data_IF_966553086688
#
_entry.id   IF_966553086688
#
_cell.length_a   1.000
_cell.length_b   1.000
_cell.length_c   1.000
_cell.angle_alpha   90.00
_cell.angle_beta   90.00
_cell.angle_gamma   90.00
#
_symmetry.space_group_name_H-M   'P 1'
#
loop_
_entity.id
_entity.type
_entity.pdbx_description
1 polymer ?
#
# COMPACT_ATOMS: atom_id res chain seq x y z
N UNK A 1 17.88 -39.08 -5.28
CA UNK A 1 17.26 -39.77 -4.85
C UNK A 1 17.14 -41.15 -4.83
N UNK A 2 16.67 -42.30 -4.01
CA UNK A 2 16.60 -43.15 -4.19
C UNK A 2 15.39 -43.93 -4.91
N UNK A 3 16.12 -45.00 -5.22
CA UNK A 3 15.00 -45.93 -6.51
C UNK A 3 14.61 -45.25 -8.16
N UNK A 4 14.33 -46.04 -8.86
CA UNK A 4 14.47 -45.45 -10.29
C UNK A 4 13.36 -44.07 -10.56
N UNK A 5 12.40 -43.83 -9.09
CA UNK A 5 11.36 -42.81 -9.89
C UNK A 5 11.84 -41.29 -9.11
N UNK A 6 11.93 -40.30 -9.44
CA UNK A 6 11.91 -39.01 -8.24
C UNK A 6 10.73 -39.44 -7.02
N UNK A 7 10.98 -38.19 -6.49
CA UNK A 7 9.46 -38.23 -5.26
C UNK A 7 8.33 -37.85 -5.63
N UNK A 8 7.39 -38.15 -5.20
CA UNK A 8 6.28 -37.07 -6.26
C UNK A 8 5.30 -36.88 -4.75
N UNK A 9 4.71 -36.09 -5.18
CA UNK A 9 3.81 -35.07 -4.38
C UNK A 9 2.58 -34.65 -4.92
N UNK A 10 1.64 -34.60 -3.66
CA UNK A 10 0.18 -34.54 -4.39
C UNK A 10 -0.61 -33.64 -3.37
N UNK A 11 -1.04 -32.48 -3.81
CA UNK A 11 -1.05 -31.12 -2.89
C UNK A 11 -3.15 -31.66 -2.59
N UNK A 12 -3.24 -31.48 -1.48
CA UNK A 12 -4.54 -31.43 -1.78
C UNK A 12 -5.20 -29.86 -1.13
N UNK A 13 -6.65 -29.62 -1.02
CA UNK A 13 -7.65 -28.92 -1.11
C UNK A 13 -8.84 -29.23 -0.62
N UNK A 14 -9.03 -29.25 0.90
CA UNK A 14 -9.90 -29.51 1.29
C UNK A 14 -10.51 -31.06 1.04
N UNK A 15 -9.40 -31.59 0.70
CA UNK A 15 -9.59 -33.32 0.49
C UNK A 15 -9.26 -33.63 -0.79
N UNK A 16 -9.56 -32.38 -1.62
CA UNK A 16 -9.60 -32.73 -3.17
C UNK A 16 -7.88 -32.78 -3.59
N UNK A 17 -7.41 -34.31 -4.33
CA UNK A 17 -6.32 -34.04 -5.39
C UNK A 17 -6.25 -33.14 -5.88
N UNK A 18 -4.94 -32.46 -6.11
CA UNK A 18 -4.33 -31.96 -7.46
C UNK A 18 -3.63 -32.71 -8.12
N UNK A 19 -3.43 -32.37 -9.40
CA UNK A 19 -2.07 -33.27 -10.49
C UNK A 19 -0.89 -33.53 -9.79
N UNK A 20 -0.32 -34.64 -9.75
CA UNK A 20 0.77 -35.18 -8.57
C UNK A 20 2.32 -34.10 -9.29
N UNK A 21 2.72 -33.81 -8.64
CA UNK A 21 3.94 -33.23 -9.00
C UNK A 21 5.04 -33.85 -8.67
N UNK A 22 6.06 -34.03 -9.61
CA UNK A 22 7.44 -34.94 -10.18
C UNK A 22 8.41 -34.03 -9.36
N UNK A 23 8.96 -34.63 -8.13
CA UNK A 23 10.26 -33.70 -7.47
C UNK A 23 11.40 -34.11 -8.41
N UNK A 24 12.01 -33.24 -9.26
CA UNK A 24 13.11 -33.68 -9.89
C UNK A 24 14.69 -33.30 -9.43
N UNK A 25 14.50 -32.16 -8.68
CA UNK A 25 15.49 -31.55 -8.23
C UNK A 25 16.04 -31.93 -6.81
N UNK A 26 17.09 -32.15 -6.22
CA UNK A 26 17.69 -32.79 -5.13
C UNK A 26 18.10 -31.63 -4.02
N UNK A 27 17.97 -30.09 -4.66
CA UNK A 27 18.08 -29.17 -4.43
C UNK A 27 17.10 -28.12 -4.35
N UNK A 28 16.82 -27.18 -3.13
CA UNK A 28 14.93 -26.10 -3.32
C UNK A 28 14.75 -26.40 -4.62
N UNK A 29 13.44 -27.15 -5.31
CA UNK A 29 12.68 -26.22 -6.28
C UNK A 29 11.74 -25.26 -5.83
N UNK A 30 11.11 -24.27 -6.61
CA UNK A 30 9.55 -23.89 -5.99
C UNK A 30 8.85 -24.31 -6.98
N UNK A 31 7.73 -24.99 -6.41
CA UNK A 31 6.84 -25.37 -7.55
C UNK A 31 5.04 -24.46 -6.88
N UNK A 32 4.91 -23.52 -7.93
CA UNK A 32 3.62 -22.88 -7.77
C UNK A 32 2.25 -23.89 -8.37
N UNK A 33 1.24 -23.52 -7.89
CA UNK A 33 -0.08 -23.82 -8.16
C UNK A 33 -1.09 -22.99 -7.51
N UNK A 34 -1.62 -22.87 -8.84
CA UNK A 34 -2.79 -22.05 -8.83
C UNK A 34 -4.24 -22.46 -8.39
N UNK A 35 -4.91 -21.58 -7.51
CA UNK A 35 -6.31 -22.25 -6.51
C UNK A 35 -7.01 -21.63 -7.15
N UNK A 36 -8.22 -22.17 -7.88
CA UNK A 36 -9.63 -21.13 -7.35
C UNK A 36 -10.22 -21.19 -6.61
N UNK A 37 -10.27 -20.22 -6.07
CA UNK A 37 -10.95 -20.10 -4.68
C UNK A 37 -12.55 -18.86 -4.83
N UNK A 38 -13.74 -19.63 -3.90
CA UNK A 38 -14.79 -18.27 -3.76
C UNK A 38 -14.53 -17.72 -2.82
N UNK A 39 -14.44 -16.21 -2.67
CA UNK A 39 -14.20 -15.22 -1.90
C UNK A 39 -15.07 -14.70 -0.23
N UNK A 40 -15.58 -16.25 -0.62
CA UNK A 40 -16.24 -16.18 0.83
C UNK A 40 -16.14 -16.88 2.07
N UNK A 41 -16.04 -16.18 3.37
CA UNK A 41 -15.45 -16.58 4.36
C UNK A 41 -15.18 -17.91 4.36
N UNK A 42 -14.20 -19.25 4.27
CA UNK A 42 -13.92 -20.22 4.47
C UNK A 42 -12.77 -21.22 5.14
N UNK A 43 -13.09 -21.93 6.10
CA UNK A 43 -11.57 -22.62 6.11
C UNK A 43 -10.59 -23.31 5.06
N UNK A 44 -9.43 -23.58 4.52
CA UNK A 44 -8.87 -24.24 3.64
C UNK A 44 -7.82 -24.94 4.53
N UNK A 45 -7.96 -26.31 4.34
CA UNK A 45 -6.84 -27.15 4.71
C UNK A 45 -6.07 -27.31 3.10
N UNK A 46 -5.06 -26.82 3.57
CA UNK A 46 -4.20 -27.63 2.64
C UNK A 46 -3.14 -28.51 3.39
N UNK A 47 -3.04 -30.01 1.91
CA UNK A 47 -2.07 -30.67 2.83
C UNK A 47 -1.24 -31.35 1.61
N UNK A 48 0.05 -32.15 1.87
CA UNK A 48 1.23 -32.21 1.06
C UNK A 48 1.68 -33.64 1.19
N UNK A 49 0.79 -34.48 0.56
CA UNK A 49 1.00 -36.21 0.74
C UNK A 49 2.31 -36.04 -0.27
N UNK A 50 3.42 -37.22 0.11
CA UNK A 50 4.22 -37.58 0.14
C UNK A 50 3.56 -39.52 -0.29
N UNK A 51 3.62 -39.40 -2.11
CA UNK A 51 2.74 -40.55 -2.68
C UNK A 51 3.27 -41.86 -2.98
N UNK A 52 4.90 -41.67 -3.33
CA UNK A 52 5.62 -42.93 -3.97
C UNK A 52 6.70 -43.09 -2.73
N UNK A 53 6.82 -43.77 -2.03
CA UNK A 53 7.47 -43.96 -0.51
C UNK A 53 8.31 -45.17 -1.80
N UNK A 54 9.76 -45.35 -0.82
CA UNK A 54 10.43 -46.56 -1.59
C UNK A 54 11.62 -46.70 -0.27
N UNK A 55 11.76 -47.71 -0.27
CA UNK A 55 12.53 -48.33 0.62
C UNK A 55 13.45 -49.79 0.62
N UNK A 56 14.58 -49.09 0.52
CA UNK A 56 15.77 -50.88 0.42
C UNK A 56 16.17 -50.77 1.27
N UNK A 57 16.76 -51.38 2.02
CA UNK A 57 17.70 -51.00 3.79
C UNK A 57 18.74 -51.77 3.36
N UNK A 58 18.89 -52.72 1.92
CA UNK A 58 20.04 -53.46 1.78
C UNK A 58 21.13 -53.12 0.71
N UNK A 59 20.80 -51.95 0.23
CA UNK A 59 21.55 -51.39 -0.92
C UNK A 59 22.85 -50.74 -0.19
N UNK A 60 23.52 -50.96 -1.26
CA UNK A 60 24.87 -50.97 -1.15
C UNK A 60 25.31 -49.10 -0.88
N UNK A 61 24.50 -48.34 -1.73
CA UNK A 61 24.70 -47.16 -1.41
C UNK A 61 23.38 -46.36 -0.87
N UNK A 62 24.11 -46.00 0.46
CA UNK A 62 23.13 -45.52 1.53
C UNK A 62 21.82 -44.32 0.80
N UNK A 63 22.45 -43.65 -0.30
CA UNK A 63 21.19 -42.63 -0.62
C UNK A 63 20.71 -43.00 -1.59
N UNK A 64 20.56 -44.62 -1.65
CA UNK A 64 19.42 -45.48 -2.53
C UNK A 64 18.74 -46.10 -1.73
N UNK A 65 19.04 -46.02 0.11
CA UNK A 65 17.82 -46.92 0.55
C UNK A 65 16.71 -46.73 0.96
N UNK A 66 16.59 -45.57 0.86
CA UNK A 66 15.21 -44.14 1.15
C UNK A 66 15.12 -42.93 0.77
N UNK A 67 13.63 -43.17 0.06
CA UNK A 67 13.25 -42.21 -0.58
C UNK A 67 12.87 -40.94 0.03
N UNK A 68 13.23 -40.29 0.56
CA UNK A 68 12.69 -38.77 1.21
C UNK A 68 12.44 -37.50 0.20
N UNK A 69 11.07 -36.92 0.96
CA UNK A 69 10.91 -35.90 0.36
C UNK A 69 10.37 -34.16 1.52
N UNK A 70 11.03 -33.00 1.43
CA UNK A 70 11.51 -31.95 2.26
C UNK A 70 10.63 -30.90 2.04
N UNK A 71 9.17 -30.98 2.49
CA UNK A 71 8.87 -29.23 2.82
C UNK A 71 9.52 -28.91 3.37
N UNK A 72 10.19 -27.54 2.70
CA UNK A 72 10.42 -26.65 3.50
C UNK A 72 9.97 -25.09 4.02
N UNK A 73 9.06 -24.90 3.32
CA UNK A 73 8.30 -23.92 3.32
C UNK A 73 7.11 -23.85 2.18
N UNK A 74 5.55 -23.37 2.93
CA UNK A 74 4.37 -23.15 2.74
C UNK A 74 4.39 -21.67 2.10
N UNK A 75 4.26 -21.09 0.74
CA UNK A 75 3.47 -19.44 1.41
C UNK A 75 1.84 -19.62 0.54
N UNK A 76 1.14 -19.03 0.85
CA UNK A 76 -0.10 -19.10 0.66
C UNK A 76 -0.38 -17.62 -0.08
N UNK A 77 -0.28 -17.30 -1.54
CA UNK A 77 -0.46 -15.96 -1.85
C UNK A 77 -2.24 -15.82 -2.31
N UNK A 78 -3.08 -14.55 -2.08
CA UNK A 78 -4.34 -14.52 -2.25
C UNK A 78 -4.84 -13.53 -1.46
N UNK A 79 -6.04 -13.68 -1.57
CA UNK A 79 -6.65 -13.50 -2.66
C UNK A 79 -6.33 -12.51 -4.10
N UNK A 80 -5.98 -13.04 -5.53
CA UNK A 80 -5.28 -12.15 -6.30
C UNK A 80 -6.45 -11.06 -6.81
N UNK A 81 -7.83 -11.15 -6.56
CA UNK A 81 -8.75 -9.96 -6.91
C UNK A 81 -9.49 -9.80 -5.87
N UNK A 82 -9.26 -9.91 -4.97
CA UNK A 82 -9.80 -9.86 -3.33
C UNK A 82 -10.71 -8.18 -3.92
N UNK A 83 -12.07 -7.73 -3.25
CA UNK A 83 -12.33 -6.63 -2.84
C UNK A 83 -10.97 -5.68 -2.13
N UNK A 84 -10.71 -4.68 -2.46
CA UNK A 84 -9.70 -3.75 -1.58
C UNK A 84 -9.93 -3.83 -0.53
N UNK A 85 -9.64 -4.21 0.45
CA UNK A 85 -9.66 -4.14 2.07
C UNK A 85 -10.28 -2.28 2.19
N UNK A 86 -11.56 -2.27 2.80
CA UNK A 86 -11.90 -0.52 2.96
C UNK A 86 -11.02 -0.42 4.17
N UNK A 87 -9.65 0.44 4.03
CA UNK A 87 -9.86 0.84 5.89
C UNK A 87 -10.49 2.11 5.63
N UNK A 88 -10.73 3.22 6.76
CA UNK A 88 -11.00 4.50 7.13
C UNK A 88 -10.16 5.21 6.50
N UNK A 89 -8.90 5.29 6.27
CA UNK A 89 -7.67 5.91 5.44
C UNK A 89 -8.26 5.96 3.98
N UNK A 90 -8.28 4.51 3.32
CA UNK A 90 -8.64 4.45 2.33
C UNK A 90 -9.81 5.25 1.93
N UNK A 91 -11.01 4.70 2.90
CA UNK A 91 -12.46 5.96 2.27
C UNK A 91 -12.47 7.36 2.50
N UNK A 92 -11.78 8.01 3.35
CA UNK A 92 -11.36 9.27 3.41
C UNK A 92 -10.34 9.82 2.26
N UNK A 93 -9.50 8.93 1.74
CA UNK A 93 -8.92 9.43 0.39
C UNK A 93 -9.40 9.11 -0.69
N UNK A 94 -10.51 8.82 -0.75
CA UNK A 94 -11.34 8.57 -2.44
C UNK A 94 -12.97 9.23 -2.09
N UNK A 95 -13.17 9.33 -1.04
CA UNK A 95 -14.84 10.16 -0.72
C UNK A 95 -15.25 11.34 -1.61
N UNK A 96 -15.95 11.18 -1.96
CA UNK A 96 -16.47 12.41 -3.06
C UNK A 96 -15.64 12.29 -4.63
N UNK A 97 -15.14 11.49 -4.70
CA UNK A 97 -14.35 11.58 -5.96
C UNK A 97 -15.27 10.59 -7.11
N UNK A 98 -15.36 11.21 -8.22
CA UNK A 98 -15.95 9.98 -9.85
C UNK A 98 -14.80 9.72 -10.66
N UNK A 99 -15.26 8.65 -11.46
CA UNK A 99 -13.95 8.20 -11.90
C UNK A 99 -13.48 6.56 -11.80
N UNK A 100 -12.44 6.47 -12.87
CA UNK A 100 -11.87 5.10 -12.65
C UNK A 100 -10.18 4.90 -13.00
N UNK A 101 -9.43 4.04 -12.07
CA UNK A 101 -8.10 3.99 -12.48
C UNK A 101 -7.78 5.17 -12.27
N UNK A 102 -6.38 5.17 -13.21
CA UNK A 102 -5.33 6.34 -12.95
C UNK A 102 -6.00 7.62 -12.84
N UNK A 103 -7.23 7.99 -13.11
CA UNK A 103 -7.83 9.29 -12.88
C UNK A 103 -8.79 9.60 -11.81
N UNK A 104 -9.30 8.62 -11.15
CA UNK A 104 -9.36 8.72 -9.90
C UNK A 104 -8.24 8.55 -9.14
N UNK A 105 -6.96 8.12 -9.28
CA UNK A 105 -6.10 8.10 -8.44
C UNK A 105 -5.20 9.33 -8.75
N UNK A 106 -5.28 10.40 -9.61
CA UNK A 106 -5.02 11.42 -9.65
C UNK A 106 -5.68 12.64 -8.76
N UNK A 107 -7.10 12.08 -9.37
CA UNK A 107 -8.01 13.19 -8.21
C UNK A 107 -7.53 12.71 -6.40
N UNK A 108 -7.60 11.48 -6.21
CA UNK A 108 -7.25 11.37 -4.66
C UNK A 108 -5.97 12.09 -4.20
N UNK A 109 -4.59 11.91 -5.06
CA UNK A 109 -3.83 11.82 -4.96
C UNK A 109 -3.31 13.61 -4.69
N UNK A 110 -4.05 14.51 -5.62
CA UNK A 110 -3.66 15.94 -5.81
C UNK A 110 -4.90 16.41 -4.44
N UNK A 111 -5.55 15.62 -4.36
CA UNK A 111 -6.59 16.23 -2.77
C UNK A 111 -5.84 16.17 -1.68
N UNK A 112 -5.41 15.06 -1.45
CA UNK A 112 -4.24 14.26 -0.66
C UNK A 112 -3.13 15.00 -0.22
N UNK A 113 -2.07 15.21 -1.29
CA UNK A 113 -0.77 15.92 -1.40
C UNK A 113 -1.39 17.63 -0.77
N UNK A 114 -2.28 18.35 -2.10
CA UNK A 114 -2.71 19.71 -1.17
C UNK A 114 -2.84 19.57 0.65
N UNK A 115 -3.56 18.57 1.07
CA UNK A 115 -3.34 18.53 2.42
C UNK A 115 -2.77 18.50 3.27
N UNK A 116 -1.20 17.09 3.12
CA UNK A 116 -0.29 16.77 3.35
C UNK A 116 0.61 18.02 3.36
N UNK A 117 0.59 18.72 1.94
CA UNK A 117 1.73 19.98 1.99
C UNK A 117 0.89 21.33 2.48
N UNK A 118 -0.10 21.23 2.67
CA UNK A 118 -0.44 22.41 3.52
C UNK A 118 -0.81 23.69 2.42
N UNK A 119 -0.61 23.38 0.80
CA UNK A 119 -0.49 24.54 0.03
C UNK A 119 -1.15 24.12 -1.21
N UNK A 120 -2.11 24.42 -2.19
CA UNK A 120 -2.23 24.33 -3.43
C UNK A 120 -0.66 23.34 -3.79
N UNK A 121 -0.75 22.39 -4.76
CA UNK A 121 0.78 21.96 -5.62
C UNK A 121 0.87 23.04 -6.67
N UNK A 122 2.29 23.13 -6.35
CA UNK A 122 3.03 23.90 -7.69
C UNK A 122 2.92 22.84 -8.60
N UNK A 123 2.98 23.91 -9.77
CA UNK A 123 3.40 23.11 -10.94
C UNK A 123 4.31 21.35 -10.81
N UNK A 124 4.12 20.74 -11.63
CA UNK A 124 4.98 20.00 -11.35
C UNK A 124 4.92 18.85 -10.77
N UNK A 125 4.61 18.87 -9.71
CA UNK A 125 4.14 18.37 -8.43
C UNK A 125 3.25 16.57 -8.06
N UNK A 126 1.98 17.63 -9.08
CA UNK A 126 1.35 16.12 -9.04
C UNK A 126 2.04 15.13 -10.06
N UNK A 127 1.99 16.08 -11.54
CA UNK A 127 2.92 15.21 -12.25
C UNK A 127 4.10 14.12 -11.54
N UNK A 128 5.15 14.22 -10.83
CA UNK A 128 6.03 13.62 -10.14
C UNK A 128 5.39 12.59 -8.92
N UNK A 129 4.16 13.20 -8.27
CA UNK A 129 3.79 11.71 -7.41
C UNK A 129 2.60 10.87 -8.61
N UNK A 130 2.39 11.42 -9.42
CA UNK A 130 1.42 10.49 -10.47
C UNK A 130 2.98 9.41 -11.51
N UNK A 131 4.02 10.22 -11.25
CA UNK A 131 5.32 9.11 -11.97
C UNK A 131 5.81 7.74 -10.53
N UNK A 132 4.93 8.12 -9.40
CA UNK A 132 5.80 6.90 -8.69
C UNK A 132 4.32 6.03 -9.04
N UNK A 133 2.84 6.42 -8.87
CA UNK A 133 1.89 5.84 -9.19
C UNK A 133 2.13 4.86 -10.39
N UNK A 134 1.97 5.66 -11.76
CA UNK A 134 2.57 5.11 -13.00
C UNK A 134 3.90 3.69 -12.91
N UNK A 135 4.62 3.83 -12.10
CA UNK A 135 6.08 3.53 -12.52
C UNK A 135 5.52 1.83 -11.10
N UNK A 136 4.76 1.75 -9.97
CA UNK A 136 4.20 0.87 -9.59
C UNK A 136 3.28 0.01 -10.45
N UNK A 137 2.86 1.02 -11.25
CA UNK A 137 1.25 0.08 -12.37
C UNK A 137 2.26 -0.98 -12.91
N UNK A 138 3.39 0.21 -13.72
CA UNK A 138 4.47 -0.67 -15.12
C UNK A 138 5.30 -1.92 -14.01
N UNK A 139 5.13 -2.16 -12.95
CA UNK A 139 6.25 -2.81 -12.10
C UNK A 139 4.77 -4.30 -11.68
N UNK A 140 3.74 -4.15 -12.44
CA UNK A 140 2.98 -5.10 -11.65
C UNK A 140 2.07 -4.39 -11.18
N UNK A 141 2.31 -3.60 -9.78
CA UNK A 141 1.51 -3.41 -8.79
C UNK A 141 -0.29 -3.07 -9.30
N UNK A 142 -1.17 -3.74 -8.85
CA UNK A 142 -2.58 -3.04 -8.53
C UNK A 142 -3.03 -1.62 -8.47
N UNK A 143 -4.05 -1.28 -8.62
CA UNK A 143 -4.21 0.06 -8.54
C UNK A 143 -4.30 0.82 -6.95
N UNK A 144 -4.36 -0.37 -5.99
CA UNK A 144 -4.70 0.42 -4.64
C UNK A 144 -3.17 -0.18 -4.20
N UNK A 145 -2.25 -0.60 -4.58
CA UNK A 145 -0.82 -0.75 -4.13
C UNK A 145 0.14 0.35 -4.87
N UNK A 146 -0.42 0.91 -6.07
CA UNK A 146 0.20 1.74 -6.87
C UNK A 146 -0.31 3.40 -5.76
N UNK A 147 -1.51 3.26 -5.61
CA UNK A 147 -2.22 4.51 -4.91
C UNK A 147 -1.26 4.87 -3.52
N UNK A 148 -0.98 3.21 -2.83
CA UNK A 148 -0.12 3.71 -1.98
C UNK A 148 1.43 3.46 -1.98
N UNK A 149 1.73 3.34 -2.78
CA UNK A 149 3.32 3.94 -3.08
C UNK A 149 2.88 5.51 -3.36
N UNK A 150 2.37 5.80 -3.88
CA UNK A 150 2.28 7.28 -4.10
C UNK A 150 2.06 8.16 -3.12
N UNK A 151 1.29 7.57 -2.29
CA UNK A 151 0.79 8.14 -0.86
C UNK A 151 2.08 8.07 0.29
N UNK A 152 2.52 7.12 -0.19
CA UNK A 152 3.45 7.05 0.51
C UNK A 152 5.19 7.52 0.30
N UNK A 153 4.82 8.13 -0.78
CA UNK A 153 6.01 9.35 -1.71
C UNK A 153 6.14 10.58 -0.91
N UNK A 154 4.12 10.77 -1.22
CA UNK A 154 3.94 12.01 -0.56
C UNK A 154 4.34 12.46 1.15
N UNK A 155 3.82 11.45 1.80
CA UNK A 155 4.49 11.28 3.42
C UNK A 155 5.69 11.43 3.94
N UNK A 156 6.81 10.61 2.70
CA UNK A 156 8.37 10.71 2.82
C UNK A 156 8.97 12.14 2.12
N UNK A 157 7.99 12.61 1.85
CA UNK A 157 8.53 14.57 1.12
C UNK A 157 8.92 15.13 2.33
N UNK A 158 10.20 16.01 1.92
CA UNK A 158 10.69 17.36 2.70
C UNK A 158 8.82 18.19 3.07
N UNK A 159 8.06 18.53 1.94
CA UNK A 159 7.04 18.86 2.02
C UNK A 159 5.86 18.84 3.19
N UNK A 160 6.19 17.49 3.10
CA UNK A 160 5.00 16.81 4.58
C UNK A 160 6.28 16.66 5.69
N UNK A 161 6.84 16.25 5.59
CA UNK A 161 7.93 16.31 7.19
C UNK A 161 8.58 17.48 7.59
N UNK A 162 8.68 18.55 6.96
CA UNK A 162 8.62 19.75 7.21
C UNK A 162 7.76 21.06 7.00
N UNK A 163 7.50 21.90 7.72
CA UNK A 163 6.86 22.58 7.66
C UNK A 163 8.00 23.91 7.86
N UNK A 164 8.37 24.23 6.62
CA UNK A 164 9.16 25.26 6.35
C UNK A 164 8.54 26.41 5.56
N UNK A 165 9.15 27.45 6.45
CA UNK A 165 8.66 28.75 6.14
C UNK A 165 9.48 29.42 5.33
N UNK A 166 9.20 28.99 3.20
CA UNK A 166 9.83 29.04 2.39
C UNK A 166 9.64 30.05 1.60
N UNK A 167 10.00 31.18 0.93
CA UNK A 167 9.13 32.10 0.07
C UNK A 167 9.30 31.71 -0.88
N UNK A 168 8.52 32.23 -2.22
CA UNK A 168 8.79 31.80 -3.60
C UNK A 168 9.66 31.78 -4.31
N UNK A 169 11.21 31.90 -3.76
CA UNK A 169 12.61 31.79 -4.00
C UNK A 169 13.48 30.84 -2.80
N UNK A 170 12.57 30.36 -1.99
CA UNK A 170 13.24 29.62 -0.78
C UNK A 170 14.20 30.68 -0.02
N UNK A 171 13.84 31.26 0.13
CA UNK A 171 14.53 32.44 1.07
C UNK A 171 13.73 32.56 2.43
N UNK A 172 14.81 32.15 3.65
CA UNK A 172 14.16 32.66 5.03
C UNK A 172 13.84 33.70 4.62
N UNK A 173 12.76 34.59 5.34
CA UNK A 173 12.08 35.94 6.01
C UNK A 173 11.32 36.27 5.43
N UNK A 174 10.22 35.80 4.72
CA UNK A 174 9.49 36.89 4.01
C UNK A 174 7.85 36.84 4.39
N UNK A 175 7.71 38.06 4.28
CA UNK A 175 5.89 37.73 4.79
C UNK A 175 5.14 36.32 4.74
N UNK A 176 4.41 36.29 6.13
CA UNK A 176 4.00 35.04 5.83
C UNK A 176 2.97 35.05 5.06
N UNK A 177 2.68 33.99 3.85
CA UNK A 177 1.48 33.40 3.16
C UNK A 177 0.08 33.55 3.43
N UNK A 178 -0.58 33.15 3.32
CA UNK A 178 -2.42 32.99 3.54
C UNK A 178 -2.17 31.43 3.85
N UNK A 179 -1.69 30.35 3.50
CA UNK A 179 -1.50 29.11 3.14
C UNK A 179 -0.52 28.32 4.96
N UNK A 180 0.64 29.40 4.85
CA UNK A 180 1.65 29.44 6.01
C UNK A 180 0.77 30.05 7.39
N UNK A 181 0.24 31.04 7.52
CA UNK A 181 -0.56 31.24 8.48
C UNK A 181 -1.50 30.37 8.55
N UNK A 182 -2.22 29.83 7.89
CA UNK A 182 -2.87 28.38 8.17
C UNK A 182 -2.68 27.81 8.97
N UNK A 183 -1.65 27.34 8.51
CA UNK A 183 -0.61 26.20 9.06
C UNK A 183 -0.10 26.36 10.49
N UNK A 184 0.34 27.64 10.63
CA UNK A 184 1.15 27.85 12.18
C UNK A 184 0.28 28.02 12.72
N UNK A 185 -1.44 28.62 12.25
CA UNK A 185 -2.90 28.73 13.62
C UNK A 185 -2.98 27.51 13.62
N UNK A 186 -3.41 26.19 13.06
CA UNK A 186 -3.57 24.92 13.34
C UNK A 186 -2.89 24.09 14.14
N UNK A 187 -1.02 24.30 13.77
CA UNK A 187 -0.66 23.65 15.36
C UNK A 187 -0.55 24.29 15.96
N UNK A 188 -0.96 25.49 16.17
CA UNK A 188 -0.42 26.02 17.70
C UNK A 188 -1.65 25.67 18.58
N UNK A 189 -2.50 25.83 17.48
CA UNK A 189 -3.78 25.88 18.45
C UNK A 189 -4.85 24.29 18.54
N UNK A 190 -4.11 23.59 17.83
CA UNK A 190 -4.97 21.97 17.64
C UNK A 190 -3.46 20.73 17.57
N UNK A 191 -2.47 20.96 17.37
CA UNK A 191 -1.62 20.07 16.65
C UNK A 191 -1.54 19.56 15.63
N UNK A 192 -2.72 20.02 14.76
CA UNK A 192 -2.89 19.02 13.56
C UNK A 192 -2.79 19.71 12.09
N UNK A 193 -3.31 19.16 11.27
CA UNK A 193 -3.19 20.20 9.70
C UNK A 193 -4.96 21.17 9.65
N UNK A 194 -4.22 21.96 8.74
CA UNK A 194 -5.25 22.98 8.82
C UNK A 194 -7.06 22.35 8.40
N UNK A 195 -7.63 22.47 8.92
CA UNK A 195 -8.97 21.99 8.60
C UNK A 195 -9.96 22.53 7.37
N UNK A 196 -10.63 22.05 6.40
CA UNK A 196 -10.98 23.01 5.34
C UNK A 196 -11.54 24.32 5.26
N UNK A 197 -12.06 24.49 6.67
CA UNK A 197 -12.63 26.12 6.50
C UNK A 197 -11.00 26.77 6.81
N UNK A 198 -10.23 27.06 7.39
CA UNK A 198 -9.03 26.93 7.48
C UNK A 198 -8.37 27.23 6.26
N UNK A 199 -8.32 26.29 5.42
CA UNK A 199 -7.94 26.23 4.06
C UNK A 199 -8.56 27.30 3.18
N UNK A 200 -10.06 27.07 2.99
CA UNK A 200 -10.60 28.27 2.18
C UNK A 200 -10.03 29.37 2.78
N UNK A 201 -10.56 29.94 3.95
CA UNK A 201 -9.66 31.21 4.36
C UNK A 201 -8.88 31.49 3.69
N UNK A 202 -7.76 30.53 3.67
CA UNK A 202 -6.34 30.88 3.34
C UNK A 202 -6.53 31.12 1.83
N UNK A 203 -7.34 30.05 1.03
CA UNK A 203 -7.39 30.18 -0.51
C UNK A 203 -8.06 31.64 -0.72
N UNK A 204 -8.71 32.10 -0.62
CA UNK A 204 -9.80 33.13 -0.63
C UNK A 204 -8.91 34.51 0.06
N UNK A 205 -7.97 34.07 0.85
CA UNK A 205 -7.05 35.67 0.92
C UNK A 205 -8.30 35.77 2.14
N UNK A 206 -9.20 35.49 3.07
CA UNK A 206 -9.71 36.20 3.77
C UNK A 206 -9.39 36.02 5.26
N UNK A 207 -8.86 35.17 5.62
CA UNK A 207 -7.18 34.34 6.94
C UNK A 207 -6.22 35.65 6.91
N UNK A 208 -6.13 36.83 5.67
CA UNK A 208 -5.11 37.50 5.93
C UNK A 208 -5.53 39.27 6.29
N UNK A 209 -6.78 39.22 6.66
CA UNK A 209 -7.59 40.22 7.62
C UNK A 209 -7.93 40.00 8.61
N UNK A 210 -7.70 40.81 9.39
CA UNK A 210 -7.90 41.20 10.68
C UNK A 210 -9.61 40.52 11.12
N UNK A 211 -10.50 40.66 10.37
CA UNK A 211 -11.65 40.07 11.01
C UNK A 211 -11.29 38.71 10.40
N UNK A 212 -11.13 38.26 9.55
CA UNK A 212 -10.93 36.68 9.07
C UNK A 212 -10.29 35.93 9.98
N UNK A 213 -9.16 36.51 10.51
CA UNK A 213 -7.97 35.80 11.25
C UNK A 213 -8.86 35.83 12.58
N UNK A 214 -9.46 36.93 13.42
CA UNK A 214 -10.42 36.68 14.67
C UNK A 214 -11.37 35.57 14.75
N UNK A 215 -12.05 35.69 13.05
CA UNK A 215 -13.38 34.81 13.52
C UNK A 215 -12.39 33.52 12.82
N UNK A 216 -11.54 33.26 12.65
CA UNK A 216 -11.03 31.73 12.43
C UNK A 216 -10.36 31.34 13.66
N UNK A 217 -9.40 32.18 14.59
CA UNK A 217 -9.00 32.20 15.93
C UNK A 217 -10.26 31.85 17.23
N UNK A 218 -11.49 32.19 16.78
CA UNK A 218 -12.89 32.29 17.76
C UNK A 218 -13.46 31.13 17.75
N UNK A 219 -13.64 30.55 16.31
CA UNK A 219 -13.77 29.29 15.98
C UNK A 219 -13.20 28.21 16.52
N UNK A 220 -11.92 28.08 16.00
CA UNK A 220 -11.04 26.76 16.52
C UNK A 220 -10.60 26.78 18.30
N UNK A 221 -11.18 27.91 18.83
CA UNK A 221 -10.88 27.54 20.46
C UNK A 221 -12.25 27.33 20.78
N UNK A 222 -13.11 27.45 20.25
CA UNK A 222 -14.65 26.66 20.62
C UNK A 222 -14.96 25.40 20.63
N UNK A 223 -14.04 24.88 20.08
CA UNK A 223 -14.33 23.34 18.85
C UNK A 223 -12.88 23.10 18.60
N UNK A 224 -12.48 22.51 20.13
CA UNK A 224 -10.64 21.75 20.05
C UNK A 224 -11.30 20.51 19.56
N UNK A 225 -10.59 20.20 18.48
CA UNK A 225 -10.53 18.88 17.80
C UNK A 225 -10.21 17.21 18.57
#
# INVERSE_FOLDING_TARGET
PAGPEPPQAVIKLNGRALAPISVKSARGARYEVEIPVDLRPMELEIRVDFVNDYYNPNHPDQNQRDRNLLVYSMSLTGPKNAAPITTPGRTRLLVGLTGTGRNLAESALQRFAERAYRRPLQPGEIQRIMALYDQATRDGAGSEEALQVAVTGVLVSPHFLFRAELDEQGEPNTAIGAHELASRLSYFLWGSFPDDALRRAAQDGSLLTDAGLTAQVDRMLKDPL
#
